data_IF_669000947667
#
_entry.id   IF_669000947667
#
_cell.length_a   1.000
_cell.length_b   1.000
_cell.length_c   1.000
_cell.angle_alpha   90.00
_cell.angle_beta   90.00
_cell.angle_gamma   90.00
#
_symmetry.space_group_name_H-M   'P 1'
#
loop_
_entity.id
_entity.type
_entity.pdbx_description
1 polymer ?
#
# COMPACT_ATOMS: atom_id res chain seq x y z
N UNK A 1 -3.56 -10.08 -2.32
CA UNK A 1 -3.17 -9.31 -2.54
C UNK A 1 -4.69 -8.32 -2.63
N UNK A 2 -4.84 -7.25 -2.22
CA UNK A 2 -5.94 -6.55 -3.09
C UNK A 2 -5.12 -5.04 -2.73
N UNK A 3 -5.74 -4.30 -3.61
CA UNK A 3 -6.71 -4.72 -5.18
C UNK A 3 -5.79 -5.21 -6.05
N UNK A 4 -6.99 -5.61 -7.21
CA UNK A 4 -5.56 -6.07 -8.86
C UNK A 4 -5.07 -4.97 -9.05
N UNK A 5 -3.84 -5.08 -10.12
CA UNK A 5 -2.73 -4.25 -10.72
C UNK A 5 -4.03 -3.21 -11.36
N UNK A 6 -4.99 -3.54 -12.36
CA UNK A 6 -5.86 -2.63 -13.03
C UNK A 6 -6.07 -1.67 -12.03
N UNK A 7 -6.88 -2.07 -10.89
CA UNK A 7 -7.19 -0.83 -10.10
C UNK A 7 -5.84 -0.25 -9.31
N UNK A 8 -5.10 -0.90 -8.81
CA UNK A 8 -3.97 0.25 -8.59
C UNK A 8 -3.48 1.15 -9.46
N UNK A 9 -3.62 0.70 -10.83
CA UNK A 9 -3.26 1.90 -12.00
C UNK A 9 -4.16 2.17 -11.80
N UNK A 10 -5.20 2.94 -12.39
CA UNK A 10 -6.39 3.21 -11.96
C UNK A 10 -6.39 4.52 -10.94
N UNK A 11 -6.07 3.70 -9.78
CA UNK A 11 -5.94 4.87 -8.72
C UNK A 11 -4.73 5.99 -8.70
N UNK A 12 -3.40 5.42 -9.30
CA UNK A 12 -2.11 6.24 -9.42
C UNK A 12 -2.34 7.32 -10.59
N UNK A 13 -3.35 7.22 -11.74
CA UNK A 13 -3.28 7.39 -12.52
C UNK A 13 -4.93 9.06 -11.93
N UNK A 14 -5.24 8.88 -11.15
CA UNK A 14 -5.62 9.74 -10.31
C UNK A 14 -5.33 10.41 -9.07
N UNK A 15 -4.17 10.30 -8.74
CA UNK A 15 -3.66 10.51 -7.67
C UNK A 15 -3.74 10.43 -6.30
N UNK A 16 -4.47 9.15 -6.31
CA UNK A 16 -5.29 8.93 -4.66
C UNK A 16 -3.65 8.22 -4.24
N UNK A 17 -3.75 8.56 -3.13
CA UNK A 17 -3.42 8.14 -2.01
C UNK A 17 -3.24 6.53 -1.47
N UNK A 18 -2.24 5.60 -1.23
CA UNK A 18 -3.03 4.07 -0.91
C UNK A 18 -2.06 4.20 0.65
N UNK A 19 -2.53 3.26 1.38
CA UNK A 19 -1.83 2.80 2.66
C UNK A 19 -1.41 1.10 2.44
N UNK A 20 -0.90 0.61 3.37
CA UNK A 20 -0.50 -0.55 3.30
C UNK A 20 -1.51 -1.56 4.76
N UNK A 21 -1.62 -2.24 4.70
CA UNK A 21 -2.15 -2.92 5.99
C UNK A 21 -1.95 -4.78 5.52
N UNK A 22 -1.82 -5.62 6.32
CA UNK A 22 -1.65 -7.07 6.05
C UNK A 22 -3.00 -8.19 6.49
N UNK A 23 -3.72 -7.19 7.65
CA UNK A 23 -5.14 -7.49 8.16
C UNK A 23 -4.91 -9.17 8.46
N UNK A 24 -3.79 -8.97 9.11
CA UNK A 24 -3.23 -10.03 10.17
C UNK A 24 -4.02 -10.69 11.26
N UNK A 25 -4.81 -11.91 11.40
CA UNK A 25 -5.10 -11.75 12.82
C UNK A 25 -4.35 -12.97 13.87
N UNK A 26 -2.80 -13.14 13.46
CA UNK A 26 -1.83 -13.94 13.86
C UNK A 26 -0.65 -12.90 13.93
N UNK A 27 -0.07 -13.00 14.78
CA UNK A 27 1.85 -12.05 14.94
C UNK A 27 2.57 -12.60 13.65
N UNK A 28 1.93 -13.77 13.22
CA UNK A 28 3.08 -14.18 11.94
C UNK A 28 2.44 -14.33 11.05
N UNK A 29 1.83 -13.71 11.13
CA UNK A 29 1.02 -12.90 9.76
C UNK A 29 1.81 -11.26 9.05
N UNK A 30 1.81 -11.31 10.12
CA UNK A 30 2.43 -9.65 10.24
C UNK A 30 3.03 -9.11 8.79
N UNK A 31 2.86 -8.16 8.08
CA UNK A 31 3.33 -8.36 7.12
C UNK A 31 3.54 -9.16 5.77
N UNK A 32 2.36 -10.10 6.13
CA UNK A 32 2.71 -11.24 4.87
C UNK A 32 2.14 -10.75 3.57
N UNK A 33 2.69 -10.92 2.55
CA UNK A 33 2.55 -10.54 1.22
C UNK A 33 2.89 -8.89 0.94
N UNK A 34 3.82 -8.38 1.88
CA UNK A 34 4.30 -7.22 1.68
C UNK A 34 5.50 -7.00 0.32
N UNK A 35 5.73 -7.41 0.19
CA UNK A 35 6.87 -7.71 -0.99
C UNK A 35 6.05 -7.46 -1.88
N UNK A 36 4.99 -8.44 -2.10
CA UNK A 36 4.43 -8.52 -3.70
C UNK A 36 3.60 -6.93 -3.69
N UNK A 37 3.42 -6.68 -2.43
CA UNK A 37 2.21 -5.69 -2.66
C UNK A 37 3.20 -3.79 -3.02
N UNK A 38 4.40 -4.09 -2.33
CA UNK A 38 5.31 -3.19 -2.68
C UNK A 38 5.70 -3.38 -4.27
N UNK A 39 6.12 -4.28 -4.90
CA UNK A 39 6.62 -4.36 -6.08
C UNK A 39 4.93 -3.57 -7.16
N UNK A 40 4.06 -4.15 -7.01
CA UNK A 40 2.85 -4.03 -7.39
C UNK A 40 2.61 -2.24 -7.11
N UNK A 41 2.78 -1.77 -6.56
CA UNK A 41 2.76 -0.29 -6.01
C UNK A 41 3.65 0.47 -6.71
N UNK A 42 5.32 -0.16 -6.86
CA UNK A 42 6.37 0.48 -7.46
C UNK A 42 6.24 0.22 -9.19
N UNK A 43 5.45 -0.79 -9.76
CA UNK A 43 5.31 -0.83 -11.13
C UNK A 43 3.82 -0.22 -11.33
N UNK A 44 3.01 0.12 -10.64
CA UNK A 44 2.04 1.68 -10.85
C UNK A 44 2.57 2.48 -11.54
N UNK A 45 3.12 3.20 -10.04
CA UNK A 45 4.11 4.28 -10.56
C UNK A 45 4.34 4.96 -8.78
N UNK A 46 3.61 4.42 -8.05
CA UNK A 46 4.00 5.31 -6.55
C UNK A 46 5.17 4.97 -5.89
N UNK A 47 5.84 5.70 -5.13
CA UNK A 47 6.89 5.81 -4.65
C UNK A 47 7.39 6.24 -3.26
N UNK A 48 5.53 5.91 -2.67
CA UNK A 48 5.65 6.15 -1.04
C UNK A 48 3.61 5.89 -1.14
N UNK A 49 3.68 5.55 0.17
CA UNK A 49 2.41 5.05 0.97
C UNK A 49 2.34 6.14 2.38
N UNK A 50 0.55 6.32 2.47
CA UNK A 50 0.48 6.89 3.46
C UNK A 50 0.47 6.30 4.62
N UNK A 51 0.89 7.00 5.84
CA UNK A 51 0.94 6.43 7.45
C UNK A 51 0.03 7.59 7.87
N UNK A 52 -0.94 7.01 9.19
CA UNK A 52 -1.38 7.85 9.90
C UNK A 52 -0.78 7.57 11.31
N UNK A 53 -0.87 8.99 12.05
CA UNK A 53 -0.52 8.55 13.85
C UNK A 53 -1.43 9.84 14.63
N UNK A 54 -2.35 9.46 14.79
CA UNK A 54 -3.12 10.91 15.89
C UNK A 54 -3.87 11.29 14.83
N UNK A 55 -4.52 10.21 13.59
CA UNK A 55 -5.08 11.27 12.55
C UNK A 55 -4.99 12.06 11.70
N UNK A 56 -3.13 12.39 12.08
CA UNK A 56 -2.82 12.80 10.85
C UNK A 56 -2.05 12.28 9.88
N UNK A 57 -1.93 12.34 8.81
CA UNK A 57 -0.94 11.53 7.47
C UNK A 57 0.06 12.21 7.29
N UNK A 58 1.20 10.93 7.45
CA UNK A 58 2.56 11.04 6.79
C UNK A 58 3.06 10.07 5.66
N UNK A 59 3.99 10.62 5.25
CA UNK A 59 3.93 9.91 4.28
C UNK A 59 5.56 8.72 4.80
N UNK A 60 5.66 7.57 3.80
CA UNK A 60 6.39 6.51 3.90
C UNK A 60 7.24 6.50 2.83
N UNK A 61 8.40 6.01 2.28
CA UNK A 61 9.33 5.94 1.09
C UNK A 61 9.13 4.29 0.75
N UNK A 62 8.57 3.69 -0.25
CA UNK A 62 8.45 2.23 -0.91
C UNK A 62 9.69 1.67 -0.87
#
# INVERSE_FOLDING_TARGET
>A
IYPSDEIIEILFRNNVAVTMGSDSHTPEDVCCGYSIAIEKLKKAGYRKVSGFTGRKRHELNL
#
